data_IF_812363050090
#
_entry.id   IF_812363050090
#
_cell.length_a   1.000
_cell.length_b   1.000
_cell.length_c   1.000
_cell.angle_alpha   90.00
_cell.angle_beta   90.00
_cell.angle_gamma   90.00
#
_symmetry.space_group_name_H-M   'P 1'
#
loop_
_entity.id
_entity.type
_entity.pdbx_description
1 polymer ?
#
# COMPACT_ATOMS: atom_id res chain seq x y z
N UNK A 1 23.42 31.42 -22.96
CA UNK A 1 22.94 32.12 -21.45
C UNK A 1 23.01 30.79 -21.08
N UNK A 2 23.38 30.29 -19.91
CA UNK A 2 22.76 29.50 -19.02
C UNK A 2 21.62 28.73 -19.38
N UNK A 3 21.61 27.12 -19.44
CA UNK A 3 20.32 26.53 -19.69
C UNK A 3 19.23 26.91 -18.83
N UNK A 4 18.06 27.75 -18.73
CA UNK A 4 17.32 27.69 -17.48
C UNK A 4 16.24 26.26 -17.94
N UNK A 5 16.76 25.65 -16.82
CA UNK A 5 15.67 23.96 -17.29
C UNK A 5 14.72 24.78 -16.54
N UNK A 6 13.46 23.72 -17.69
CA UNK A 6 11.95 24.48 -17.28
C UNK A 6 11.82 23.41 -16.10
N UNK A 7 10.48 23.52 -15.53
CA UNK A 7 9.79 22.38 -14.82
C UNK A 7 8.82 21.77 -15.48
N UNK A 8 8.37 20.60 -16.05
CA UNK A 8 7.10 20.05 -16.37
C UNK A 8 6.25 20.01 -15.30
N UNK A 9 4.71 20.49 -15.99
CA UNK A 9 3.56 20.85 -15.42
C UNK A 9 3.17 19.17 -15.73
N UNK A 10 2.31 18.67 -14.48
CA UNK A 10 1.48 17.05 -14.88
C UNK A 10 0.05 18.01 -15.44
N UNK A 11 -0.39 17.80 -16.34
CA UNK A 11 -1.74 18.13 -17.09
C UNK A 11 -2.41 16.54 -16.76
N UNK A 12 -3.27 16.68 -15.29
CA UNK A 12 -4.25 15.48 -16.27
C UNK A 12 -5.22 15.51 -17.59
N UNK A 13 -5.43 16.90 -18.67
CA UNK A 13 -5.92 17.04 -19.48
C UNK A 13 -5.25 16.72 -20.86
N UNK A 14 -5.74 15.32 -21.08
CA UNK A 14 -5.60 14.56 -22.50
C UNK A 14 -3.93 14.84 -22.83
N UNK A 15 -3.37 13.94 -22.73
CA UNK A 15 -2.34 13.39 -24.17
C UNK A 15 -3.73 12.96 -24.88
N UNK A 16 -4.04 13.71 -26.31
CA UNK A 16 -4.61 12.61 -27.02
C UNK A 16 -3.22 12.49 -27.66
N UNK A 17 -3.48 10.79 -27.21
CA UNK A 17 -2.40 9.89 -27.78
C UNK A 17 -2.53 9.40 -29.36
N UNK A 18 -1.69 9.08 -30.49
CA UNK A 18 -2.43 8.86 -31.44
C UNK A 18 -2.70 7.30 -31.59
N UNK A 19 -3.86 7.06 -32.55
CA UNK A 19 -4.39 5.17 -32.19
C UNK A 19 -3.77 4.38 -31.56
N UNK A 20 -2.30 4.41 -32.36
CA UNK A 20 -1.65 3.39 -32.43
C UNK A 20 -0.44 3.64 -31.16
N UNK A 21 -0.59 3.99 -29.94
CA UNK A 21 -0.03 3.97 -28.78
C UNK A 21 -0.53 3.50 -27.61
N UNK A 22 -0.41 2.17 -26.80
CA UNK A 22 -1.08 1.89 -25.59
C UNK A 22 -0.39 2.45 -24.63
N UNK A 23 -0.81 2.49 -23.36
CA UNK A 23 -0.17 3.51 -22.41
C UNK A 23 -1.02 2.84 -21.34
N UNK A 24 0.31 2.26 -19.90
CA UNK A 24 -0.56 1.65 -18.89
C UNK A 24 -0.64 2.99 -18.01
N UNK A 25 -1.86 2.40 -17.05
CA UNK A 25 -2.62 3.18 -15.99
C UNK A 25 -1.27 3.96 -15.22
N UNK A 26 -1.20 5.18 -14.98
CA UNK A 26 0.42 5.91 -14.57
C UNK A 26 0.30 4.58 -12.91
N UNK A 27 1.21 4.89 -12.85
CA UNK A 27 1.99 3.90 -11.47
C UNK A 27 2.73 5.08 -10.98
N UNK A 28 2.20 5.43 -9.38
CA UNK A 28 3.06 6.69 -8.45
C UNK A 28 3.64 6.14 -7.66
N UNK A 29 4.76 6.25 -7.32
CA UNK A 29 5.61 6.23 -6.18
C UNK A 29 5.62 7.52 -5.10
N UNK A 30 4.85 6.93 -4.05
CA UNK A 30 4.70 7.58 -2.63
C UNK A 30 5.37 7.58 -1.68
N UNK A 31 5.44 8.45 -0.60
CA UNK A 31 6.36 8.15 0.59
C UNK A 31 5.81 8.62 1.62
N UNK A 32 5.77 7.97 2.93
CA UNK A 32 5.08 8.02 3.99
C UNK A 32 5.63 9.43 4.72
N UNK A 33 6.52 10.42 4.08
CA UNK A 33 6.84 11.93 4.28
C UNK A 33 5.58 12.72 3.60
N UNK A 34 4.83 12.07 2.95
CA UNK A 34 3.94 12.80 2.27
C UNK A 34 4.38 13.66 1.21
N UNK A 35 5.89 13.84 0.78
CA UNK A 35 6.33 14.27 -0.43
C UNK A 35 7.35 14.00 -0.56
N UNK A 36 8.04 13.82 -2.19
CA UNK A 36 9.64 13.61 -2.63
C UNK A 36 10.54 13.74 -1.96
N UNK A 37 11.43 12.82 -1.02
CA UNK A 37 12.22 13.05 -0.78
C UNK A 37 13.67 13.49 -1.37
N UNK A 38 14.44 14.72 -0.70
CA UNK A 38 15.49 15.67 -1.56
C UNK A 38 16.33 14.69 -2.26
N UNK A 39 16.30 14.71 -3.50
CA UNK A 39 17.61 13.81 -4.03
C UNK A 39 16.99 12.86 -3.90
N UNK A 40 15.69 11.97 -4.06
CA UNK A 40 15.35 10.79 -4.67
C UNK A 40 15.37 10.90 -6.27
N UNK A 41 14.41 11.43 -6.84
CA UNK A 41 14.17 11.76 -8.29
C UNK A 41 15.70 11.81 -9.05
N UNK A 42 16.68 12.53 -8.56
CA UNK A 42 17.61 12.73 -9.45
C UNK A 42 18.85 11.23 -9.34
N UNK A 43 18.46 10.49 -7.97
CA UNK A 43 19.34 9.08 -7.76
C UNK A 43 18.91 8.17 -8.32
N UNK A 44 17.65 7.95 -7.90
CA UNK A 44 16.21 7.59 -8.90
C UNK A 44 16.55 7.06 -10.33
N UNK A 45 16.46 8.04 -11.44
CA UNK A 45 16.73 8.54 -12.30
C UNK A 45 17.68 8.08 -12.74
N UNK A 46 19.21 8.31 -11.91
CA UNK A 46 21.26 7.49 -11.91
C UNK A 46 20.58 6.01 -11.99
N UNK A 47 20.08 5.20 -11.11
CA UNK A 47 20.11 4.26 -10.91
C UNK A 47 19.09 3.24 -11.84
N UNK A 48 17.95 3.89 -12.40
CA UNK A 48 17.46 3.23 -13.23
C UNK A 48 17.55 3.41 -14.71
N UNK A 49 18.77 4.41 -14.92
CA UNK A 49 19.05 4.82 -16.17
C UNK A 49 20.89 3.62 -16.48
N UNK A 50 20.92 3.15 -15.16
CA UNK A 50 21.89 2.09 -15.29
C UNK A 50 21.61 1.01 -15.80
N UNK A 51 20.27 0.33 -16.12
CA UNK A 51 19.61 -0.75 -16.39
C UNK A 51 18.91 -0.47 -17.52
N UNK A 52 18.12 0.58 -17.57
CA UNK A 52 17.16 1.39 -18.99
C UNK A 52 18.34 2.62 -19.40
N UNK A 53 17.70 2.36 -20.61
CA UNK A 53 18.41 3.57 -21.59
C UNK A 53 18.11 5.13 -21.48
N UNK A 54 18.41 5.95 -21.00
CA UNK A 54 18.38 7.48 -20.66
C UNK A 54 18.10 8.26 -22.06
N UNK A 55 17.19 8.45 -22.13
CA UNK A 55 17.11 9.87 -23.89
C UNK A 55 16.74 11.07 -23.12
N UNK A 56 16.96 11.86 -23.89
CA UNK A 56 16.40 13.70 -23.96
C UNK A 56 15.53 13.73 -24.45
N UNK A 57 14.49 14.25 -24.49
CA UNK A 57 13.14 15.14 -25.55
C UNK A 57 13.84 16.48 -25.02
N UNK A 58 12.91 17.10 -26.33
CA UNK A 58 12.81 18.77 -26.83
C UNK A 58 12.94 19.48 -25.50
N UNK A 59 14.14 19.69 -24.80
CA UNK A 59 14.03 20.61 -23.98
C UNK A 59 14.18 19.58 -22.39
N UNK A 60 15.34 20.11 -21.46
CA UNK A 60 15.83 19.53 -20.32
C UNK A 60 14.97 19.94 -19.07
N UNK A 61 14.08 19.32 -18.85
CA UNK A 61 13.62 19.33 -17.96
C UNK A 61 14.19 18.87 -15.98
N UNK A 62 13.44 20.04 -14.83
CA UNK A 62 14.66 19.32 -13.75
C UNK A 62 13.98 18.43 -13.06
N UNK A 63 12.49 17.83 -13.51
CA UNK A 63 11.58 17.32 -12.72
C UNK A 63 10.75 16.24 -13.51
N UNK A 64 11.64 15.77 -14.61
CA UNK A 64 11.00 14.85 -16.17
C UNK A 64 12.09 14.30 -16.70
N UNK A 65 11.76 12.99 -16.96
CA UNK A 65 13.09 12.42 -18.16
C UNK A 65 12.27 11.19 -18.57
N UNK A 66 12.57 11.05 -19.43
CA UNK A 66 12.33 9.80 -20.95
C UNK A 66 13.32 8.57 -20.78
N UNK A 67 13.18 7.05 -20.40
CA UNK A 67 14.19 6.52 -20.75
C UNK A 67 13.20 5.62 -21.36
N UNK A 68 14.01 4.85 -22.36
CA UNK A 68 13.89 4.01 -23.13
C UNK A 68 13.92 2.65 -22.91
N UNK A 69 13.22 1.41 -22.86
CA UNK A 69 12.93 0.35 -22.31
C UNK A 69 12.97 -0.82 -23.34
N UNK A 70 13.64 -1.85 -23.74
CA UNK A 70 13.56 -2.47 -25.15
C UNK A 70 13.83 -4.02 -24.52
N UNK A 71 12.64 -5.12 -24.47
CA UNK A 71 12.96 -5.88 -23.91
C UNK A 71 13.67 -6.91 -24.72
N UNK A 72 14.92 -7.70 -24.56
CA UNK A 72 15.94 -8.46 -25.45
C UNK A 72 15.07 -9.14 -26.53
N UNK A 73 13.91 -10.00 -26.33
CA UNK A 73 12.96 -10.65 -26.87
C UNK A 73 12.07 -9.70 -28.54
N UNK A 74 11.84 -8.28 -27.99
CA UNK A 74 11.04 -7.67 -28.42
C UNK A 74 11.95 -6.57 -29.49
N UNK A 75 10.87 -6.08 -30.73
CA UNK A 75 11.67 -5.04 -31.65
C UNK A 75 11.18 -4.12 -31.14
N UNK A 76 9.92 -3.50 -30.31
CA UNK A 76 9.43 -2.60 -29.87
C UNK A 76 10.17 -1.66 -28.60
N UNK A 77 10.16 -0.13 -28.77
CA UNK A 77 10.92 0.38 -27.71
C UNK A 77 9.79 0.89 -26.96
N UNK A 78 9.91 0.81 -25.40
CA UNK A 78 8.96 1.32 -24.77
C UNK A 78 9.42 2.95 -23.97
N UNK A 79 8.41 3.81 -24.09
CA UNK A 79 9.00 5.32 -23.51
C UNK A 79 8.24 5.08 -22.06
N UNK A 80 9.38 5.00 -21.28
CA UNK A 80 9.38 5.14 -19.49
C UNK A 80 9.23 6.07 -19.22
N UNK A 81 8.37 7.61 -18.75
CA UNK A 81 8.35 8.45 -18.62
C UNK A 81 7.92 8.99 -17.17
N UNK A 82 9.39 9.11 -16.46
CA UNK A 82 9.49 9.41 -15.48
C UNK A 82 9.56 11.05 -14.79
N UNK A 83 8.33 11.47 -14.29
CA UNK A 83 8.28 12.62 -13.55
C UNK A 83 8.40 12.65 -11.82
N UNK A 84 8.68 14.04 -11.34
CA UNK A 84 8.53 14.40 -10.09
C UNK A 84 7.47 15.62 -9.78
N UNK A 85 6.36 15.29 -9.22
CA UNK A 85 5.20 15.97 -8.95
C UNK A 85 5.19 16.79 -7.31
N UNK A 86 6.40 16.85 -7.07
CA UNK A 86 6.65 16.75 -5.64
C UNK A 86 5.93 16.49 -4.14
N UNK A 87 4.80 15.83 -4.51
CA UNK A 87 4.57 15.12 -3.65
C UNK A 87 4.33 13.63 -4.23
N UNK A 88 4.51 13.22 -5.19
CA UNK A 88 4.94 11.86 -5.95
C UNK A 88 5.87 11.65 -6.75
N UNK A 89 6.19 10.52 -7.20
CA UNK A 89 6.78 10.67 -8.50
C UNK A 89 6.06 9.46 -9.17
N UNK A 90 5.31 10.11 -10.24
CA UNK A 90 4.42 9.78 -11.66
C UNK A 90 5.12 8.94 -12.14
N UNK A 91 5.08 7.67 -13.00
CA UNK A 91 5.58 7.02 -14.03
C UNK A 91 4.37 6.30 -14.88
N UNK A 92 4.67 6.86 -16.34
CA UNK A 92 4.11 6.75 -17.56
C UNK A 92 5.02 5.88 -17.68
N UNK A 93 3.78 4.70 -18.78
CA UNK A 93 4.68 3.45 -19.89
C UNK A 93 3.85 3.42 -21.08
N UNK A 94 4.65 4.02 -21.97
CA UNK A 94 3.98 4.37 -23.40
C UNK A 94 4.68 3.36 -24.53
N UNK A 95 3.93 2.36 -25.67
CA UNK A 95 4.36 1.45 -26.08
C UNK A 95 3.82 2.12 -27.35
N UNK A 96 3.87 2.00 -29.14
CA UNK A 96 4.21 2.42 -29.71
C UNK A 96 3.61 0.84 -30.21
N UNK A 97 2.05 0.52 -30.36
CA UNK A 97 1.87 -0.92 -30.93
C UNK A 97 2.21 -1.19 -32.24
N UNK A 98 2.80 -2.65 -32.54
CA UNK A 98 3.47 -2.67 -33.86
C UNK A 98 2.58 -4.57 -34.36
N UNK A 99 1.83 -4.63 -34.90
CA UNK A 99 1.62 -5.30 -35.80
C UNK A 99 2.87 -6.92 -35.62
N UNK A 100 2.52 -7.90 -35.05
CA UNK A 100 3.51 -8.90 -34.72
C UNK A 100 4.69 -9.10 -33.35
N UNK A 101 3.85 -8.26 -32.30
CA UNK A 101 4.77 -8.51 -30.70
C UNK A 101 4.94 -9.65 -30.28
N UNK A 102 6.42 -10.07 -30.19
CA UNK A 102 6.49 -11.79 -29.56
C UNK A 102 6.21 -11.59 -27.88
N UNK A 103 6.32 -10.12 -27.61
CA UNK A 103 6.44 -10.09 -25.71
C UNK A 103 5.03 -9.29 -26.18
N UNK A 104 4.08 -9.35 -24.58
CA UNK A 104 3.33 -8.90 -24.08
C UNK A 104 3.26 -7.74 -23.42
N UNK A 105 2.92 -6.45 -23.91
CA UNK A 105 2.85 -5.19 -23.28
C UNK A 105 2.66 -5.05 -21.78
N UNK A 106 2.00 -6.47 -20.83
CA UNK A 106 1.66 -6.46 -19.89
C UNK A 106 2.75 -7.17 -19.51
N UNK A 107 3.74 -7.96 -20.35
CA UNK A 107 4.93 -8.36 -20.03
C UNK A 107 6.25 -7.27 -19.62
N UNK A 108 6.12 -7.02 -20.42
CA UNK A 108 7.26 -5.36 -20.65
C UNK A 108 6.87 -4.83 -19.22
N UNK A 109 5.61 -4.50 -18.93
CA UNK A 109 4.95 -3.58 -17.47
C UNK A 109 5.40 -4.18 -16.34
N UNK A 110 5.75 -5.43 -16.54
CA UNK A 110 6.15 -5.97 -15.10
C UNK A 110 7.46 -6.49 -14.83
N UNK A 111 8.22 -6.17 -16.14
CA UNK A 111 9.53 -6.01 -15.92
C UNK A 111 10.41 -4.35 -15.82
N UNK A 112 9.54 -3.26 -16.87
CA UNK A 112 9.93 -2.20 -15.93
C UNK A 112 9.31 -1.94 -14.00
N UNK A 113 8.36 -2.72 -14.09
CA UNK A 113 7.83 -2.23 -12.67
C UNK A 113 9.30 -2.98 -11.60
N UNK A 114 9.54 -4.35 -12.03
CA UNK A 114 10.76 -4.64 -11.13
C UNK A 114 12.15 -3.74 -11.34
N UNK A 115 12.46 -2.86 -12.17
CA UNK A 115 13.25 -1.99 -12.47
C UNK A 115 13.36 -1.30 -11.88
N UNK A 116 11.87 -0.38 -11.50
CA UNK A 116 11.62 0.91 -10.37
C UNK A 116 11.24 -0.12 -8.77
N UNK A 117 11.20 -0.96 -8.55
CA UNK A 117 11.12 -1.28 -7.48
C UNK A 117 12.49 -1.55 -6.61
N UNK A 118 13.19 -2.36 -7.52
CA UNK A 118 14.83 -2.47 -7.09
C UNK A 118 15.72 -0.83 -7.32
N UNK A 119 15.51 0.29 -8.01
CA UNK A 119 15.90 1.14 -8.06
C UNK A 119 14.98 2.49 -6.62
N UNK A 120 13.70 2.12 -6.45
CA UNK A 120 13.51 2.56 -5.46
C UNK A 120 13.85 2.43 -3.98
N UNK A 121 14.56 0.85 -4.10
CA UNK A 121 14.65 0.06 -3.04
C UNK A 121 16.50 0.83 -2.59
N UNK A 122 17.04 1.10 -3.95
CA UNK A 122 18.61 1.08 -3.39
C UNK A 122 18.63 2.70 -3.45
N UNK A 123 18.03 3.67 -3.77
CA UNK A 123 17.71 4.63 -3.54
C UNK A 123 17.08 5.13 -1.82
N UNK A 124 16.69 4.45 -1.47
CA UNK A 124 16.53 4.29 -0.18
C UNK A 124 17.34 3.63 0.54
N UNK A 125 18.19 3.01 0.29
CA UNK A 125 19.68 2.20 1.33
C UNK A 125 20.33 3.52 1.24
N UNK A 126 20.44 3.96 -0.43
CA UNK A 126 21.32 5.45 -0.06
C UNK A 126 21.44 6.34 0.46
N UNK A 127 20.29 6.77 0.34
CA UNK A 127 19.96 8.16 1.18
C UNK A 127 19.89 7.85 2.11
N UNK A 128 19.36 6.58 3.16
CA UNK A 128 19.59 6.14 4.82
C UNK A 128 21.28 5.94 5.05
N UNK A 129 22.17 5.39 4.31
CA UNK A 129 23.33 5.58 4.40
C UNK A 129 24.32 6.82 4.33
N UNK A 130 23.61 7.71 3.66
CA UNK A 130 24.21 9.28 3.45
C UNK A 130 23.52 9.89 4.88
N UNK A 131 22.65 9.90 5.64
CA UNK A 131 21.90 10.64 6.75
C UNK A 131 22.68 9.49 7.92
N UNK A 132 23.57 8.98 7.67
CA UNK A 132 24.26 8.64 9.07
C UNK A 132 25.43 9.02 9.31
N UNK A 133 26.45 10.13 8.25
CA UNK A 133 27.88 10.14 8.45
C UNK A 133 27.88 11.90 8.94
N UNK A 134 27.66 11.24 10.48
CA UNK A 134 27.66 12.18 11.29
C UNK A 134 29.05 11.72 12.86
N UNK A 135 29.62 12.40 12.81
CA UNK A 135 31.16 12.03 13.70
C UNK A 135 30.69 12.46 15.22
N UNK A 136 31.17 11.89 15.84
CA UNK A 136 30.68 12.08 17.53
C UNK A 136 30.29 12.76 18.02
N UNK A 137 29.48 12.39 18.85
CA UNK A 137 28.54 13.56 19.70
C UNK A 137 27.62 14.44 19.46
N UNK A 138 26.35 14.30 18.50
CA UNK A 138 25.19 14.18 18.26
C UNK A 138 24.28 13.55 17.41
N UNK A 139 23.29 13.81 18.27
CA UNK A 139 22.09 12.56 17.61
C UNK A 139 21.87 12.95 15.86
N UNK A 140 22.37 12.09 15.60
CA UNK A 140 21.99 12.05 13.92
C UNK A 140 20.52 12.33 13.44
N UNK A 141 20.17 13.38 12.77
CA UNK A 141 18.62 13.46 12.00
C UNK A 141 18.05 11.93 11.44
N UNK A 142 18.18 10.76 11.86
CA UNK A 142 17.85 9.57 11.05
C UNK A 142 16.97 10.05 9.99
N UNK A 143 17.15 10.18 8.46
CA UNK A 143 16.00 10.59 7.74
C UNK A 143 15.46 9.47 6.91
N UNK A 144 14.86 8.51 7.86
CA UNK A 144 13.86 7.55 7.75
C UNK A 144 12.78 8.06 6.46
N UNK A 145 12.34 7.70 5.50
CA UNK A 145 11.72 7.58 4.46
C UNK A 145 11.66 6.10 3.89
N UNK A 146 9.72 5.69 3.50
CA UNK A 146 9.58 4.74 3.28
C UNK A 146 9.04 4.87 1.70
N UNK A 147 9.09 3.92 1.09
CA UNK A 147 8.66 4.19 -0.40
C UNK A 147 7.37 3.27 -0.85
N UNK A 148 6.09 4.06 -1.32
CA UNK A 148 4.87 2.86 -1.67
C UNK A 148 4.62 3.20 -2.87
N UNK A 149 4.26 1.65 -3.47
CA UNK A 149 4.20 1.71 -5.06
C UNK A 149 2.28 2.22 -4.90
N UNK A 150 1.51 2.68 -5.78
CA UNK A 150 0.00 3.27 -6.00
C UNK A 150 -0.15 2.94 -7.32
N UNK A 151 -1.35 2.33 -7.42
CA UNK A 151 -1.73 1.99 -8.83
C UNK A 151 -3.08 3.14 -8.97
N UNK A 152 -3.04 3.90 -10.36
CA UNK A 152 -3.91 5.25 -10.26
C UNK A 152 -5.27 4.24 -11.05
N UNK A 153 -6.12 4.72 -10.41
CA UNK A 153 -7.38 4.48 -10.87
C UNK A 153 -7.74 5.27 -12.30
N UNK A 154 -7.99 4.11 -13.40
CA UNK A 154 -8.62 4.84 -14.85
C UNK A 154 -10.04 4.37 -14.94
N UNK A 155 -10.81 3.79 -14.43
CA UNK A 155 -12.13 3.69 -13.95
C UNK A 155 -13.00 4.94 -14.20
N UNK A 156 -12.92 5.52 -13.18
CA UNK A 156 -13.51 6.43 -12.89
C UNK A 156 -13.50 7.80 -13.49
N UNK A 157 -14.86 8.46 -13.69
CA UNK A 157 -14.64 9.38 -14.29
C UNK A 157 -13.68 10.43 -13.94
N UNK A 158 -13.27 11.40 -14.93
CA UNK A 158 -11.43 12.32 -15.12
C UNK A 158 -12.14 13.86 -14.16
N UNK A 159 -13.45 14.12 -13.81
CA UNK A 159 -13.86 14.27 -12.91
C UNK A 159 -14.15 14.40 -11.44
N UNK A 160 -13.58 13.04 -11.19
CA UNK A 160 -12.69 12.31 -9.88
C UNK A 160 -11.82 12.79 -9.43
N UNK A 161 -11.86 13.24 -7.82
CA UNK A 161 -10.40 13.29 -7.27
C UNK A 161 -9.12 12.21 -8.05
N UNK A 162 -7.97 12.30 -7.87
CA UNK A 162 -6.82 11.56 -8.00
C UNK A 162 -6.63 10.52 -6.86
N UNK A 163 -7.39 9.26 -7.11
CA UNK A 163 -7.39 8.07 -6.08
C UNK A 163 -6.59 6.78 -6.73
N UNK A 164 -6.64 5.88 -5.56
CA UNK A 164 -5.79 4.85 -6.37
C UNK A 164 -6.95 3.37 -6.37
N UNK A 165 -6.25 2.15 -6.99
CA UNK A 165 -6.85 1.00 -6.66
C UNK A 165 -6.15 0.59 -5.61
N UNK A 166 -7.00 -0.24 -4.83
CA UNK A 166 -6.18 -1.45 -3.56
C UNK A 166 -6.99 -2.93 -4.35
N UNK A 167 -5.84 -3.79 -3.98
CA UNK A 167 -6.08 -5.32 -4.53
C UNK A 167 -7.44 -5.70 -2.97
N UNK A 168 -7.48 -6.58 -2.77
CA UNK A 168 -8.50 -7.55 -1.73
C UNK A 168 -7.50 -8.40 -0.95
N UNK A 169 -7.78 -8.26 0.39
CA UNK A 169 -6.92 -9.38 1.24
C UNK A 169 -6.83 -10.90 0.36
N UNK A 170 -5.65 -11.52 0.40
CA UNK A 170 -5.28 -12.64 0.36
C UNK A 170 -6.41 -13.98 -0.14
N UNK A 171 -7.68 -13.69 0.53
CA UNK A 171 -8.23 -14.66 1.11
C UNK A 171 -9.81 -14.69 -0.13
N UNK A 172 -9.20 -14.35 -1.33
CA UNK A 172 -10.15 -14.13 -2.22
C UNK A 172 -10.35 -14.72 -3.68
N UNK A 173 -10.90 -15.94 -3.76
CA UNK A 173 -10.49 -16.79 -4.85
C UNK A 173 -11.14 -15.71 -6.66
N UNK A 174 -10.86 -14.33 -6.27
CA UNK A 174 -10.68 -13.36 -7.27
C UNK A 174 -10.08 -12.54 -7.54
N UNK A 175 -8.66 -13.10 -7.63
CA UNK A 175 -7.38 -12.56 -8.60
C UNK A 175 -7.47 -11.19 -9.10
N UNK A 176 -8.48 -10.94 -9.67
CA UNK A 176 -8.63 -10.18 -10.97
C UNK A 176 -9.65 -8.91 -10.27
N UNK A 177 -10.11 -8.90 -9.51
CA UNK A 177 -10.45 -7.88 -8.61
C UNK A 177 -10.42 -6.52 -7.77
N UNK A 178 -10.86 -5.85 -8.03
CA UNK A 178 -9.91 -4.50 -7.16
C UNK A 178 -11.54 -3.65 -6.71
N UNK A 179 -11.09 -2.77 -5.79
CA UNK A 179 -11.85 -1.80 -5.38
C UNK A 179 -11.20 -0.38 -5.21
N UNK A 180 -11.67 0.68 -5.75
CA UNK A 180 -10.98 1.64 -5.88
C UNK A 180 -11.38 2.94 -4.75
N UNK A 181 -10.58 3.79 -4.03
CA UNK A 181 -10.57 4.30 -2.84
C UNK A 181 -12.28 5.22 -2.96
N UNK A 182 -12.50 5.69 -3.96
CA UNK A 182 -14.38 6.29 -4.11
C UNK A 182 -14.84 5.87 -3.97
N UNK A 183 -15.06 4.49 -4.70
CA UNK A 183 -16.38 3.86 -4.57
C UNK A 183 -15.38 2.26 -4.02
N UNK A 184 -16.14 2.63 -2.65
CA UNK A 184 -15.35 1.42 -1.64
C UNK A 184 -16.32 0.28 -1.60
N UNK A 185 -17.07 0.27 -2.19
CA UNK A 185 -18.52 -0.75 -2.19
C UNK A 185 -18.48 -1.93 -3.40
N UNK A 186 -17.96 -1.32 -4.24
CA UNK A 186 -18.14 -2.41 -5.57
C UNK A 186 -16.69 -2.82 -5.84
N UNK A 187 -16.23 -4.25 -5.95
CA UNK A 187 -15.20 -4.69 -6.26
C UNK A 187 -15.92 -4.83 -8.43
N UNK A 188 -14.63 -4.02 -8.59
CA UNK A 188 -14.73 -4.78 -10.39
C UNK A 188 -13.62 -5.12 -11.05
N UNK A 189 -13.28 -5.32 -12.05
CA UNK A 189 -12.55 -6.09 -12.88
C UNK A 189 -11.52 -5.17 -12.95
N UNK A 190 -10.13 -5.17 -13.20
CA UNK A 190 -9.10 -4.21 -13.68
C UNK A 190 -9.04 -4.07 -14.73
N UNK A 191 -9.13 -2.63 -15.15
CA UNK A 191 -8.97 -2.35 -17.05
C UNK A 191 -7.97 -2.74 -17.55
N UNK A 192 -7.84 -2.72 -18.51
CA UNK A 192 -6.98 -2.86 -19.66
C UNK A 192 -5.56 -2.36 -19.75
N UNK A 193 -5.63 -0.84 -18.86
CA UNK A 193 -4.52 -0.10 -18.63
C UNK A 193 -3.72 -0.66 -17.10
N UNK A 194 -4.70 -0.73 -16.44
CA UNK A 194 -4.68 -1.55 -15.07
C UNK A 194 -3.83 -2.69 -14.90
N UNK A 195 -4.26 -3.21 -15.73
CA UNK A 195 -3.84 -4.96 -15.68
C UNK A 195 -2.32 -5.26 -16.30
N UNK A 196 -2.02 -4.72 -16.55
CA UNK A 196 -0.46 -4.62 -16.76
C UNK A 196 0.60 -4.60 -15.73
N UNK A 197 0.30 -3.99 -14.36
CA UNK A 197 1.04 -3.84 -13.64
C UNK A 197 0.82 -5.38 -12.42
N UNK A 198 -0.23 -6.20 -13.00
CA UNK A 198 -0.46 -7.39 -11.98
C UNK A 198 -0.25 -8.56 -12.88
N UNK A 199 0.22 -9.41 -12.11
CA UNK A 199 0.30 -10.56 -12.85
C UNK A 199 -0.72 -11.49 -12.98
N UNK A 200 -0.44 -11.96 -14.28
CA UNK A 200 -1.42 -12.71 -14.77
C UNK A 200 -2.07 -14.11 -14.06
N UNK A 201 -2.75 -14.41 -12.85
CA UNK A 201 -2.96 -16.04 -12.28
C UNK A 201 -3.65 -16.70 -13.43
N UNK A 202 -4.12 -16.16 -14.72
CA UNK A 202 -4.54 -17.32 -15.50
C UNK A 202 -4.16 -18.06 -16.22
N UNK A 203 -2.69 -18.03 -16.12
CA UNK A 203 -1.67 -18.60 -16.95
C UNK A 203 -0.79 -19.99 -15.96
N UNK A 204 -1.76 -20.27 -14.45
CA UNK A 204 -1.23 -21.20 -13.79
C UNK A 204 -0.76 -22.75 -14.64
N UNK A 205 -0.08 -23.10 -14.96
CA UNK A 205 0.36 -24.10 -16.25
C UNK A 205 -0.44 -25.14 -15.35
N UNK A 206 -1.10 -25.87 -16.40
CA UNK A 206 -1.96 -27.35 -16.22
C UNK A 206 -0.64 -28.68 -15.80
N UNK A 207 -0.94 -29.37 -14.47
CA UNK A 207 -0.41 -30.16 -14.03
C UNK A 207 -0.18 -31.28 -14.68
N UNK A 208 1.01 -31.80 -15.50
CA UNK A 208 1.04 -33.02 -16.42
C UNK A 208 0.21 -33.92 -16.33
N UNK A 209 -0.30 -34.92 -17.46
CA UNK A 209 -0.94 -35.89 -18.21
C UNK A 209 -0.11 -37.01 -17.20
N UNK A 210 -0.92 -38.20 -16.97
CA UNK A 210 -0.51 -39.52 -17.27
C UNK A 210 -2.04 -40.25 -16.94
N UNK A 211 -1.54 -41.57 -17.48
CA UNK A 211 -2.91 -42.31 -18.39
C UNK A 211 -3.25 -43.05 -17.49
N UNK A 212 -4.92 -43.02 -18.50
CA UNK A 212 -6.04 -43.76 -17.60
C UNK A 212 -6.11 -45.22 -18.17
N UNK A 213 -6.36 -46.13 -16.80
CA UNK A 213 -7.55 -47.61 -16.67
C UNK A 213 -7.91 -47.66 -15.77
N UNK A 214 -9.19 -48.49 -16.35
CA UNK A 214 -10.18 -48.50 -15.38
C UNK A 214 -10.42 -49.58 -14.42
N UNK A 215 -11.19 -49.29 -13.86
CA UNK A 215 -12.73 -50.28 -13.97
C UNK A 215 -14.03 -49.65 -13.00
N UNK A 216 -14.90 -50.02 -13.75
CA UNK A 216 -16.59 -49.35 -12.45
C UNK A 216 -16.58 -50.10 -11.20
N UNK A 217 -17.39 -49.87 -10.29
CA UNK A 217 -18.60 -49.88 -9.53
C UNK A 217 -19.05 -48.76 -8.55
N UNK A 218 -20.41 -48.43 -8.98
CA UNK A 218 -21.06 -48.22 -8.12
C UNK A 218 -21.70 -48.96 -6.82
N UNK A 219 -22.93 -48.97 -5.75
CA UNK A 219 -22.67 -47.71 -4.31
C UNK A 219 -22.67 -48.85 -3.26
N UNK A 220 -22.84 -48.39 -2.25
CA UNK A 220 -23.65 -48.44 -1.09
C UNK A 220 -23.62 -47.61 0.31
N UNK A 221 -24.54 -46.70 0.18
CA UNK A 221 -25.44 -46.59 1.28
C UNK A 221 -24.93 -47.22 2.65
N UNK A 222 -25.31 -45.89 3.66
CA UNK A 222 -25.95 -46.19 5.14
C UNK A 222 -26.17 -44.20 5.55
N UNK A 223 -26.99 -44.42 5.65
CA UNK A 223 -27.94 -43.43 6.37
C UNK A 223 -27.02 -43.46 8.28
N UNK A 224 -27.30 -42.14 9.03
CA UNK A 224 -27.62 -42.70 10.46
C UNK A 224 -27.86 -41.46 11.28
N UNK A 225 -28.96 -40.48 11.30
CA UNK A 225 -29.56 -39.84 11.75
C UNK A 225 -28.68 -39.49 13.49
N UNK A 226 -28.61 -38.41 13.84
CA UNK A 226 -28.74 -38.11 15.83
C UNK A 226 -29.62 -36.73 16.43
N UNK A 227 -30.42 -36.99 17.16
CA UNK A 227 -30.95 -36.04 18.07
C UNK A 227 -30.27 -35.53 18.98
N UNK A 228 -30.52 -34.49 19.73
CA UNK A 228 -30.73 -33.44 20.17
C UNK A 228 -30.43 -32.54 21.30
N UNK A 229 -30.37 -31.31 21.19
CA UNK A 229 -30.57 -30.40 22.23
C UNK A 229 -30.10 -28.76 22.40
N UNK A 230 -31.31 -28.26 22.98
CA UNK A 230 -30.85 -26.29 22.70
C UNK A 230 -30.86 -26.17 24.17
N UNK A 231 -30.36 -24.79 24.04
CA UNK A 231 -29.90 -24.36 25.51
C UNK A 231 -30.39 -22.74 24.60
N UNK A 232 -30.72 -21.85 25.72
CA UNK A 232 -31.12 -20.83 25.19
C UNK A 232 -30.28 -18.99 25.88
N UNK A 233 -29.87 -17.95 25.14
CA UNK A 233 -29.49 -16.75 25.59
C UNK A 233 -29.56 -16.11 27.46
N UNK A 234 -27.83 -15.85 27.06
CA UNK A 234 -27.34 -14.66 27.43
C UNK A 234 -27.23 -13.68 25.92
N UNK A 235 -27.98 -12.39 25.82
CA UNK A 235 -27.30 -11.53 24.83
C UNK A 235 -25.84 -10.80 25.20
N UNK A 236 -24.91 -11.50 25.15
CA UNK A 236 -23.80 -10.80 25.29
C UNK A 236 -23.31 -10.82 23.65
N UNK A 237 -22.92 -9.96 23.04
CA UNK A 237 -22.38 -9.55 21.83
C UNK A 237 -21.00 -10.25 22.19
N UNK A 238 -20.46 -11.15 21.51
CA UNK A 238 -19.01 -11.53 21.31
C UNK A 238 -18.54 -10.38 20.76
N UNK A 239 -17.67 -9.57 21.80
CA UNK A 239 -17.24 -8.33 21.27
C UNK A 239 -15.63 -8.86 21.34
N UNK A 240 -14.97 -9.65 20.14
CA UNK A 240 -13.62 -9.74 19.66
C UNK A 240 -13.14 -9.02 20.83
N UNK A 241 -12.55 -9.49 21.53
CA UNK A 241 -11.00 -8.92 22.44
C UNK A 241 -9.98 -9.26 22.09
N UNK A 242 -9.15 -7.87 21.44
CA UNK A 242 -7.85 -8.26 21.80
C UNK A 242 -6.41 -8.43 22.76
N UNK A 243 -5.88 -9.32 21.92
CA UNK A 243 -4.52 -9.32 22.92
C UNK A 243 -3.34 -8.61 22.80
N UNK A 244 -2.47 -8.84 23.46
CA UNK A 244 -0.89 -8.44 23.12
C UNK A 244 -0.45 -8.81 21.67
N UNK A 245 -0.91 -9.78 21.08
CA UNK A 245 -0.42 -10.04 19.66
C UNK A 245 -1.17 -8.97 18.51
N UNK A 246 -1.68 -8.46 18.78
CA UNK A 246 -2.85 -7.49 17.70
C UNK A 246 -2.17 -6.16 18.13
N UNK A 247 -0.70 -6.11 18.77
CA UNK A 247 -0.24 -4.63 19.08
C UNK A 247 0.28 -4.03 18.36
N UNK A 248 1.11 -4.50 16.84
CA UNK A 248 1.53 -4.33 15.85
C UNK A 248 0.41 -3.68 14.90
N UNK A 249 -0.72 -4.44 14.46
CA UNK A 249 -2.33 -4.00 14.04
C UNK A 249 -2.77 -2.83 14.54
N UNK A 250 -2.85 -2.92 15.68
CA UNK A 250 -3.55 -1.46 16.48
C UNK A 250 -2.70 -0.35 16.14
N UNK A 251 -0.94 -0.48 16.28
CA UNK A 251 -0.25 0.82 16.43
C UNK A 251 -0.40 1.63 14.50
N UNK A 252 -0.59 0.24 13.73
CA UNK A 252 -0.95 0.50 12.36
C UNK A 252 -2.67 1.43 11.70
N UNK A 253 -3.41 1.49 12.59
CA UNK A 253 -4.23 1.72 12.44
C UNK A 253 -4.69 2.86 13.49
N UNK A 254 -3.46 3.15 14.02
CA UNK A 254 -3.09 4.66 15.40
C UNK A 254 -1.80 5.38 14.52
N UNK A 255 -1.40 4.78 13.12
CA UNK A 255 -0.48 5.49 12.21
C UNK A 255 -0.61 7.31 12.15
N UNK A 256 -1.78 7.61 12.08
CA UNK A 256 -2.29 8.85 11.91
C UNK A 256 -2.49 9.62 13.15
N UNK A 257 -2.93 9.27 14.50
CA UNK A 257 -2.79 10.01 15.53
C UNK A 257 -1.85 11.23 15.98
N UNK A 258 -2.10 12.27 16.46
CA UNK A 258 -1.12 13.64 16.86
C UNK A 258 -0.39 12.40 18.22
N UNK A 259 1.05 11.76 18.00
CA UNK A 259 1.15 10.52 19.11
C UNK A 259 1.27 11.76 20.15
N UNK A 260 1.07 13.13 20.37
CA UNK A 260 1.34 13.47 22.02
C UNK A 260 0.00 13.29 22.86
N UNK A 261 -1.24 12.80 22.59
CA UNK A 261 -2.73 12.59 23.02
C UNK A 261 -2.34 10.89 23.69
N UNK A 262 -1.42 10.59 23.59
CA UNK A 262 -1.46 9.55 23.73
C UNK A 262 -2.11 9.29 25.22
N UNK A 263 -1.37 10.09 26.13
CA UNK A 263 -1.88 10.08 27.36
C UNK A 263 -3.12 9.87 27.86
N UNK A 264 -4.03 10.90 27.23
CA UNK A 264 -5.67 11.06 27.16
C UNK A 264 -5.79 10.34 26.51
N UNK A 265 -5.46 9.26 25.58
CA UNK A 265 -5.88 8.30 24.98
C UNK A 265 -5.77 7.23 26.21
N UNK A 266 -4.97 7.14 26.75
CA UNK A 266 -4.71 5.68 28.01
C UNK A 266 -5.44 5.98 28.92
N UNK A 267 -5.77 7.27 29.66
CA UNK A 267 -7.05 7.41 30.69
C UNK A 267 -8.38 7.34 30.11
N UNK A 268 -8.85 7.53 28.89
CA UNK A 268 -9.85 7.12 28.44
C UNK A 268 -9.90 5.07 28.25
N UNK A 269 -9.33 4.82 27.75
CA UNK A 269 -9.05 3.32 27.79
C UNK A 269 -9.19 2.86 29.22
N UNK A 270 -8.44 3.19 29.94
CA UNK A 270 -8.91 2.96 31.49
C UNK A 270 -7.28 2.11 32.37
N UNK A 271 -6.38 3.34 31.64
CA UNK A 271 -5.13 2.97 32.27
C UNK A 271 -5.39 4.32 33.25
N UNK A 272 -4.42 3.59 34.48
CA UNK A 272 -4.12 4.65 35.49
C UNK A 272 -3.23 5.95 35.29
N UNK A 273 -3.34 7.12 35.83
CA UNK A 273 -2.14 8.19 35.73
C UNK A 273 -0.32 7.59 36.13
N UNK A 274 -0.45 6.63 37.25
CA UNK A 274 0.54 6.54 37.68
C UNK A 274 1.59 5.23 36.42
N UNK A 275 0.33 4.50 35.36
CA UNK A 275 0.64 3.60 34.51
C UNK A 275 1.16 4.66 33.35
N UNK A 276 0.70 5.31 32.95
CA UNK A 276 1.07 6.30 31.92
C UNK A 276 2.09 7.70 32.62
N UNK A 277 2.28 7.43 33.78
CA UNK A 277 3.55 8.56 34.30
C UNK A 277 5.09 7.29 33.71
N UNK A 278 5.08 6.04 34.32
CA UNK A 278 5.68 5.11 34.66
C UNK A 278 6.36 4.75 33.04
N UNK A 279 5.64 4.60 32.37
CA UNK A 279 5.62 4.97 30.09
C UNK A 279 6.78 5.78 30.25
N UNK A 280 5.91 6.85 30.70
CA UNK A 280 6.19 8.68 30.24
C UNK A 280 8.17 8.47 31.02
N UNK A 281 8.58 7.86 32.03
CA UNK A 281 9.91 8.16 32.73
C UNK A 281 11.00 6.93 32.09
N UNK A 282 10.31 5.80 31.48
CA UNK A 282 10.96 5.07 30.93
C UNK A 282 11.35 5.52 29.58
N UNK A 283 12.30 7.17 29.90
CA UNK A 283 12.62 7.59 28.64
C UNK A 283 13.22 7.33 27.25
N UNK A 284 11.36 7.14 26.72
CA UNK A 284 10.86 7.33 25.13
C UNK A 284 10.87 8.24 24.40
N UNK A 285 10.65 7.92 23.14
CA UNK A 285 10.19 8.82 22.14
C UNK A 285 8.29 8.84 22.01
N UNK A 286 8.12 9.60 22.01
CA UNK A 286 6.65 9.63 21.87
C UNK A 286 5.85 8.46 21.13
N UNK A 287 6.17 7.93 20.24
CA UNK A 287 5.86 6.66 19.52
C UNK A 287 6.08 5.43 20.35
N UNK A 288 7.19 5.47 20.83
CA UNK A 288 7.69 4.69 21.73
C UNK A 288 6.32 4.51 23.31
N UNK A 289 6.34 5.51 23.78
CA UNK A 289 5.03 5.80 24.66
C UNK A 289 3.56 5.09 24.11
N UNK A 290 3.16 6.04 23.11
CA UNK A 290 1.90 5.18 22.19
C UNK A 290 2.21 3.79 22.39
N UNK A 291 3.06 3.50 21.67
CA UNK A 291 3.30 1.79 21.57
C UNK A 291 3.18 0.84 23.24
N UNK A 292 3.57 1.50 24.42
CA UNK A 292 3.61 1.07 25.73
C UNK A 292 2.51 1.17 25.99
N UNK A 293 1.39 1.73 25.57
CA UNK A 293 0.32 2.81 26.19
C UNK A 293 -0.81 1.67 25.60
N UNK A 294 -0.32 0.97 24.20
CA UNK A 294 -1.24 0.34 23.60
C UNK A 294 -0.53 -1.37 24.01
N UNK A 295 0.23 -1.30 24.47
CA UNK A 295 0.66 -2.91 25.04
C UNK A 295 0.04 -3.29 26.53
N UNK A 296 -0.35 -2.26 27.47
CA UNK A 296 -0.76 -2.10 28.54
C UNK A 296 -2.44 -2.42 28.45
N UNK A 297 -3.03 -1.58 27.73
CA UNK A 297 -3.93 -1.61 27.01
C UNK A 297 -4.65 -3.09 26.83
N UNK A 298 -3.80 -3.29 25.87
CA UNK A 298 -3.95 -5.07 25.47
C UNK A 298 -3.86 -6.41 26.07
N UNK A 299 -2.73 -5.71 27.73
CA UNK A 299 -2.94 -6.90 28.92
C UNK A 299 -3.59 -6.64 29.84
N UNK A 300 -5.04 -5.72 29.06
CA UNK A 300 -5.88 -5.52 30.08
C UNK A 300 -5.18 -4.78 31.63
N UNK A 301 -4.16 -3.99 31.61
CA UNK A 301 -4.16 -3.55 32.62
C UNK A 301 -4.91 -2.64 33.80
N UNK A 302 -4.96 -2.19 34.75
CA UNK A 302 -5.66 -1.31 35.78
C UNK A 302 -7.09 -1.74 35.13
N UNK A 303 -8.01 -0.67 34.81
CA UNK A 303 -9.20 -0.61 35.00
C UNK A 303 -10.15 -0.77 33.17
N UNK A 304 -8.74 -1.52 32.37
CA UNK A 304 -9.15 -2.01 31.04
C UNK A 304 -10.31 -2.85 30.80
N UNK A 305 -10.90 -3.39 31.60
CA UNK A 305 -11.87 -4.59 31.78
C UNK A 305 -13.44 -3.58 32.29
N UNK A 306 -12.75 -2.59 32.88
CA UNK A 306 -14.33 -2.08 33.21
C UNK A 306 -14.90 -1.37 32.30
N UNK A 307 -13.88 -0.81 31.30
CA UNK A 307 -14.11 0.12 30.24
C UNK A 307 -14.58 -0.79 29.06
N UNK A 308 -14.83 -2.22 29.00
CA UNK A 308 -15.15 -2.86 27.91
C UNK A 308 -14.04 -3.78 27.47
N UNK A 309 -13.09 -3.74 28.24
CA UNK A 309 -11.75 -4.51 27.72
C UNK A 309 -11.37 -4.02 26.41
N UNK A 310 -10.00 -4.38 26.07
CA UNK A 310 -8.99 -4.34 24.90
C UNK A 310 -10.24 -4.71 23.54
N UNK A 311 -10.62 -4.13 23.29
CA UNK A 311 -11.66 -3.92 21.82
C UNK A 311 -12.08 -2.92 20.76
N UNK A 312 -11.82 -3.16 19.56
CA UNK A 312 -11.96 -1.91 18.56
C UNK A 312 -13.46 -1.02 18.84
N UNK A 313 -14.23 -1.36 19.32
CA UNK A 313 -15.33 -0.55 19.68
C UNK A 313 -15.02 0.35 20.78
N UNK A 314 -13.90 -0.16 21.92
CA UNK A 314 -13.52 0.55 22.96
C UNK A 314 -12.53 1.34 22.64
N UNK A 315 -11.37 1.27 21.26
CA UNK A 315 -10.89 1.81 21.08
C UNK A 315 -11.42 3.11 20.44
N UNK A 316 -12.32 3.37 19.28
CA UNK A 316 -12.91 4.17 18.65
C UNK A 316 -14.06 5.02 19.77
N UNK A 317 -14.16 4.36 20.44
CA UNK A 317 -15.00 4.83 21.49
C UNK A 317 -13.86 5.90 22.82
N UNK A 318 -12.59 5.76 22.44
CA UNK A 318 -12.11 6.27 23.11
C UNK A 318 -10.81 7.50 22.04
N UNK A 319 -11.40 6.79 21.21
CA UNK A 319 -10.47 8.23 20.10
C UNK A 319 -11.53 9.07 20.01
N UNK A 320 -13.03 8.86 19.63
CA UNK A 320 -14.32 10.05 19.71
C UNK A 320 -13.64 10.90 20.87
N UNK A 321 -13.33 10.64 22.54
CA UNK A 321 -13.81 11.24 23.23
C UNK A 321 -12.07 12.56 23.63
N UNK A 322 -11.18 12.01 22.69
CA UNK A 322 -9.98 12.65 22.59
C UNK A 322 -10.59 13.96 21.37
N UNK A 323 -11.57 13.68 20.53
CA UNK A 323 -11.78 14.38 19.80
C UNK A 323 -10.94 14.13 18.07
N UNK A 324 -11.03 12.64 18.10
CA UNK A 324 -9.94 12.19 16.96
C UNK A 324 -10.98 11.11 16.01
N UNK A 325 -11.87 11.71 15.49
CA UNK A 325 -13.64 11.24 15.06
C UNK A 325 -13.51 10.81 13.58
N UNK A 326 -12.45 11.12 12.61
CA UNK A 326 -11.84 10.60 11.53
C UNK A 326 -11.59 9.12 11.73
N UNK A 327 -10.65 8.63 13.12
CA UNK A 327 -9.76 7.80 13.02
C UNK A 327 -10.72 6.65 13.84
N UNK A 328 -11.70 7.13 14.64
CA UNK A 328 -12.98 6.54 15.29
C UNK A 328 -13.60 5.74 14.47
N UNK A 329 -14.57 6.46 13.54
CA UNK A 329 -15.00 6.03 12.35
C UNK A 329 -14.60 5.32 11.46
N UNK A 330 -13.53 5.09 11.13
CA UNK A 330 -12.71 4.48 10.25
C UNK A 330 -12.71 3.25 10.99
N UNK A 331 -12.31 2.85 12.69
CA UNK A 331 -11.99 1.84 13.23
C UNK A 331 -13.53 1.21 13.22
N UNK A 332 -14.61 1.78 13.27
CA UNK A 332 -15.75 1.42 13.53
C UNK A 332 -16.06 1.13 12.19
N UNK A 333 -15.77 1.40 11.08
CA UNK A 333 -16.66 1.23 9.60
C UNK A 333 -15.39 0.08 9.74
N UNK A 334 -14.12 -0.54 10.09
CA UNK A 334 -13.44 -1.84 9.61
C UNK A 334 -13.84 -3.11 10.44
N UNK A 335 -13.95 -2.36 11.59
CA UNK A 335 -14.33 -3.66 12.91
C UNK A 335 -15.00 -4.01 14.10
N UNK A 336 -16.49 -2.86 13.77
CA UNK A 336 -17.02 -2.86 14.58
C UNK A 336 -18.99 -3.02 14.09
N UNK A 337 -18.41 -3.61 12.67
CA UNK A 337 -19.69 -3.80 12.36
C UNK A 337 -20.53 -5.89 12.54
N UNK A 338 -22.06 -5.37 12.93
CA UNK A 338 -23.24 -6.39 13.39
C UNK A 338 -22.78 -7.69 12.81
#
# INVERSE_FOLDING_TARGET
MPLVLKSTQVNRSSMTLPSDIIQAAPLHITFNSGYVPPGFFTRFVVVLASKIELCFEKGVYRNHVTLRYQDPNSTSIEHVVVTDCTDVIQINVQHHHLDHELVSFTKICQDIHGYLEDAAKEVEELLMKCASGGTTNNKSTQYVFKHEFKYVCTSCPTTTPLHYITLPPTTSTQDSQVFCDENTNDYRVLTEQEKVWFKDTSQSTPATQMPPTATAKSPKRNNSKRRIKKGVHSHESDVKLLDISDLDYVIEELQSIDYTEWKTLGVHLGLYHTTLEAIKADHGSVKKCLMECMAAWLKKEDKVREKGGPSWLSLATALEKIGTDGIAINIRAKYCRP
#
